data_IF_654361693549
#
_entry.id   IF_654361693549
#
_cell.length_a   1.000
_cell.length_b   1.000
_cell.length_c   1.000
_cell.angle_alpha   90.00
_cell.angle_beta   90.00
_cell.angle_gamma   90.00
#
_symmetry.space_group_name_H-M   'P 1'
#
loop_
_entity.id
_entity.type
_entity.pdbx_description
1 polymer ?
#
# COMPACT_ATOMS: atom_id res chain seq x y z
N UNK A 1 -27.82 -7.38 -7.13
CA UNK A 1 -25.98 -6.86 -7.26
C UNK A 1 -26.24 -5.90 -6.11
N UNK A 2 -25.91 -6.49 -5.23
CA UNK A 2 -25.46 -5.48 -3.89
C UNK A 2 -24.29 -5.69 -3.82
N UNK A 3 -23.49 -5.10 -4.35
CA UNK A 3 -22.04 -4.84 -4.00
C UNK A 3 -22.10 -3.42 -2.56
N UNK A 4 -21.54 -4.63 -1.45
CA UNK A 4 -20.98 -3.80 -0.56
C UNK A 4 -20.36 -2.71 -0.84
N UNK A 5 -20.76 -1.59 -0.19
CA UNK A 5 -20.33 -0.27 -0.25
C UNK A 5 -19.15 -0.49 1.15
N UNK A 6 -18.10 -1.29 0.54
CA UNK A 6 -16.85 -1.48 1.12
C UNK A 6 -16.63 0.36 1.59
N UNK A 7 -16.45 0.36 2.80
CA UNK A 7 -16.16 1.73 3.50
C UNK A 7 -15.36 2.54 3.03
N UNK A 8 -15.38 3.69 2.47
CA UNK A 8 -14.15 4.26 1.45
C UNK A 8 -13.36 4.29 2.76
N UNK A 9 -11.91 4.43 2.72
CA UNK A 9 -10.87 4.67 3.74
C UNK A 9 -11.15 6.07 4.34
N UNK A 10 -11.42 6.10 5.32
CA UNK A 10 -11.90 7.28 6.26
C UNK A 10 -11.22 8.26 5.72
N UNK A 11 -11.62 9.17 4.61
CA UNK A 11 -11.08 10.43 4.06
C UNK A 11 -10.05 11.25 4.77
N UNK A 12 -8.81 10.87 4.37
CA UNK A 12 -7.63 11.73 4.88
C UNK A 12 -6.20 11.12 4.94
N UNK A 13 -6.46 9.47 5.62
CA UNK A 13 -5.26 8.63 6.08
C UNK A 13 -4.88 8.43 4.80
N UNK A 14 -3.36 8.44 4.62
CA UNK A 14 -2.65 7.89 3.73
C UNK A 14 -2.23 6.06 3.87
N UNK A 15 -2.67 6.02 5.16
CA UNK A 15 -2.20 4.44 5.22
C UNK A 15 -3.78 3.73 6.01
N UNK A 16 -4.43 2.94 5.59
CA UNK A 16 -5.64 2.28 6.67
C UNK A 16 -5.59 0.55 5.90
N UNK A 17 -5.27 0.65 7.56
CA UNK A 17 -5.55 -1.27 7.88
C UNK A 17 -7.09 -1.85 7.77
N UNK A 18 -7.04 -2.63 6.86
CA UNK A 18 -8.34 -3.80 6.91
C UNK A 18 -8.51 -4.87 7.89
N UNK A 19 -9.51 -4.34 9.20
CA UNK A 19 -9.73 -5.18 10.50
C UNK A 19 -9.99 -6.18 10.32
N UNK A 20 -10.72 -6.83 8.98
CA UNK A 20 -11.15 -8.37 8.54
C UNK A 20 -10.11 -9.28 7.92
N UNK A 21 -9.76 -8.57 7.02
CA UNK A 21 -8.64 -9.50 6.57
C UNK A 21 -6.97 -9.06 6.59
N UNK A 22 -7.05 -8.17 7.49
CA UNK A 22 -4.84 -8.01 7.84
C UNK A 22 -4.80 -7.32 6.61
N UNK A 23 -4.89 -6.68 5.28
CA UNK A 23 -4.43 -5.91 4.20
C UNK A 23 -4.41 -4.87 4.95
N UNK A 24 -3.23 -3.79 4.50
CA UNK A 24 -3.01 -2.12 4.21
C UNK A 24 -3.26 -1.83 3.08
N UNK A 25 -3.89 -0.74 2.80
CA UNK A 25 -4.26 0.18 1.62
C UNK A 25 -3.53 1.41 2.16
N UNK A 26 -2.36 1.62 0.67
CA UNK A 26 -1.63 2.90 0.40
C UNK A 26 -2.40 4.07 -0.51
N UNK A 27 -2.24 5.16 0.46
CA UNK A 27 -2.56 6.03 -0.43
C UNK A 27 -1.47 7.25 -0.33
N UNK A 28 -1.02 7.59 -1.94
CA UNK A 28 -0.02 8.58 -1.77
C UNK A 28 -0.95 9.87 -2.10
N UNK A 29 -2.64 10.41 -2.50
CA UNK A 29 -2.68 11.45 -2.28
C UNK A 29 -2.78 12.14 -1.29
N UNK A 30 -2.90 11.51 -0.10
CA UNK A 30 -2.99 12.12 1.24
C UNK A 30 -1.96 12.29 1.90
N UNK A 31 -0.72 11.73 1.17
CA UNK A 31 0.88 12.12 2.04
C UNK A 31 1.57 13.58 2.49
N UNK A 32 0.56 14.61 1.69
CA UNK A 32 1.08 15.62 1.86
C UNK A 32 0.29 16.64 2.47
N UNK A 33 -1.27 15.80 3.26
CA UNK A 33 -2.14 16.52 3.10
C UNK A 33 -1.99 17.52 5.12
N UNK A 34 -2.47 18.48 4.76
CA UNK A 34 -2.00 19.47 6.01
C UNK A 34 -0.72 19.78 5.71
N UNK A 35 0.00 19.90 4.91
CA UNK A 35 1.07 20.84 4.50
C UNK A 35 0.94 22.22 4.57
N UNK A 36 1.27 22.98 5.14
CA UNK A 36 1.36 24.47 5.49
C UNK A 36 3.16 25.33 4.75
N UNK A 37 3.55 24.83 4.26
CA UNK A 37 5.00 25.48 3.83
C UNK A 37 5.58 24.03 2.46
N UNK A 38 6.36 24.49 1.65
CA UNK A 38 7.25 24.03 1.24
C UNK A 38 8.31 22.58 1.73
N UNK A 39 8.90 23.28 2.89
CA UNK A 39 9.45 22.58 3.75
C UNK A 39 9.11 21.11 4.31
N UNK A 40 7.36 21.75 5.15
CA UNK A 40 6.70 20.80 5.80
C UNK A 40 6.13 19.98 5.07
N UNK A 41 5.43 19.98 3.79
CA UNK A 41 5.31 19.23 2.19
C UNK A 41 6.44 18.32 2.48
N UNK A 42 7.77 18.97 2.29
CA UNK A 42 9.02 17.86 2.15
C UNK A 42 9.15 17.23 3.46
N UNK A 43 8.70 17.41 4.29
CA UNK A 43 9.16 16.74 5.59
C UNK A 43 7.96 15.24 6.02
N UNK A 44 6.67 15.18 5.32
CA UNK A 44 5.58 14.88 5.54
C UNK A 44 5.63 13.69 4.37
N UNK A 45 6.16 13.70 3.28
CA UNK A 45 6.98 13.12 2.09
C UNK A 45 7.54 12.24 2.17
N UNK A 46 9.14 12.57 3.26
CA UNK A 46 9.69 11.55 4.03
C UNK A 46 9.39 11.34 5.16
N UNK A 47 8.35 11.43 6.26
CA UNK A 47 7.69 10.59 7.10
C UNK A 47 7.11 9.86 6.42
N UNK A 48 6.20 9.64 5.12
CA UNK A 48 5.85 8.61 4.41
C UNK A 48 6.29 7.56 3.70
N UNK A 49 7.43 8.04 3.42
CA UNK A 49 8.43 6.93 2.60
C UNK A 49 9.32 6.57 3.66
N UNK A 50 9.83 6.89 4.75
CA UNK A 50 9.94 6.35 6.09
C UNK A 50 8.94 5.42 6.36
N UNK A 51 7.70 5.18 6.45
CA UNK A 51 6.75 4.24 7.42
C UNK A 51 5.99 3.21 6.38
N UNK A 52 6.43 3.50 4.76
CA UNK A 52 6.75 2.57 3.37
C UNK A 52 7.70 1.79 3.94
N UNK A 53 9.35 1.94 4.16
CA UNK A 53 9.98 1.06 4.78
C UNK A 53 10.20 0.51 6.05
N UNK A 54 9.25 1.06 6.75
CA UNK A 54 9.16 0.33 8.13
C UNK A 54 8.18 -0.68 7.68
N UNK A 55 7.30 -0.72 6.89
CA UNK A 55 6.32 -1.46 6.98
C UNK A 55 6.84 -2.74 5.98
N UNK A 56 7.75 -2.78 5.62
CA UNK A 56 8.75 -3.30 4.54
C UNK A 56 9.67 -4.21 5.56
N UNK A 57 10.05 -3.49 6.54
CA UNK A 57 10.89 -4.18 7.82
C UNK A 57 10.18 -4.98 8.64
N UNK A 58 9.06 -4.88 8.62
CA UNK A 58 7.79 -5.68 9.35
C UNK A 58 7.37 -7.02 8.15
N UNK A 59 8.20 -7.10 6.93
CA UNK A 59 7.66 -8.20 6.32
C UNK A 59 6.52 -7.94 5.67
N UNK A 60 6.05 -6.68 5.51
CA UNK A 60 4.72 -6.62 4.53
C UNK A 60 5.81 -6.12 2.84
N UNK A 61 4.50 -6.39 1.93
CA UNK A 61 5.19 -5.95 0.54
C UNK A 61 4.25 -6.04 -0.35
N UNK A 62 4.22 -4.77 -0.87
CA UNK A 62 3.17 -4.52 -2.48
C UNK A 62 2.51 -5.93 -2.91
N UNK A 63 0.85 -5.95 -2.83
CA UNK A 63 0.51 -6.75 -3.53
C UNK A 63 0.53 -7.33 -5.22
N UNK A 64 0.93 -6.02 -5.48
CA UNK A 64 0.93 -5.58 -7.06
C UNK A 64 1.04 -4.50 -7.47
N UNK A 65 1.46 -3.82 -8.53
CA UNK A 65 2.01 -2.63 -9.20
C UNK A 65 1.30 -1.28 -8.29
N UNK A 66 1.66 -0.13 -7.73
CA UNK A 66 0.37 0.86 -7.32
C UNK A 66 0.14 1.59 -8.71
N UNK A 67 -1.49 1.63 -8.65
CA UNK A 67 -2.23 2.33 -9.55
C UNK A 67 -2.57 3.67 -9.50
N UNK A 68 -2.14 4.46 -9.97
CA UNK A 68 -2.43 6.20 -9.76
C UNK A 68 -1.32 5.83 -8.50
N UNK A 69 -2.25 6.55 -7.11
CA UNK A 69 -1.87 7.02 -6.19
C UNK A 69 -2.18 5.77 -4.83
N UNK A 70 -2.65 4.37 -5.15
CA UNK A 70 -3.37 3.61 -4.58
C UNK A 70 -2.77 2.04 -4.47
N UNK A 71 -2.44 1.18 -3.42
CA UNK A 71 -1.70 0.00 -3.19
C UNK A 71 -2.30 -0.60 -1.86
N UNK A 72 -2.15 -1.70 -2.75
CA UNK A 72 -2.21 -2.69 -1.54
C UNK A 72 -1.42 -3.65 -1.11
N UNK A 73 -1.04 -3.89 0.55
CA UNK A 73 -0.16 -4.02 1.22
C UNK A 73 -0.75 -5.30 1.90
N UNK A 74 0.54 -6.74 1.95
CA UNK A 74 0.11 -7.79 1.92
C UNK A 74 1.04 -8.24 2.79
N UNK A 75 1.31 -9.43 4.04
CA UNK A 75 2.16 -9.74 4.36
C UNK A 75 2.67 -10.60 3.84
N UNK A 76 4.57 -10.95 3.45
CA UNK A 76 4.60 -11.82 2.24
C UNK A 76 4.71 -11.73 1.09
N UNK A 77 4.04 -10.71 0.63
CA UNK A 77 3.16 -9.65 -0.73
C UNK A 77 3.70 -10.66 -2.27
N UNK A 78 3.45 -10.39 -3.21
CA UNK A 78 3.79 -11.34 -4.35
C UNK A 78 4.95 -11.19 -4.77
N UNK A 79 5.32 -12.26 -5.00
CA UNK A 79 6.72 -12.11 -5.35
C UNK A 79 6.70 -11.48 -6.77
N UNK A 80 8.41 -11.13 -6.74
CA UNK A 80 8.94 -10.24 -7.80
C UNK A 80 8.56 -10.84 -8.78
N UNK A 81 7.85 -9.82 -9.95
CA UNK A 81 7.67 -10.42 -11.49
C UNK A 81 8.56 -10.86 -11.86
N UNK A 82 8.35 -12.47 -12.22
CA UNK A 82 9.45 -13.04 -12.58
C UNK A 82 9.94 -14.32 -12.19
N UNK A 83 8.89 -15.15 -11.29
CA UNK A 83 8.58 -15.92 -10.66
C UNK A 83 7.56 -16.51 -11.88
N UNK A 84 8.07 -17.13 -13.37
CA UNK A 84 7.04 -18.38 -13.83
C UNK A 84 6.82 -19.26 -12.94
N UNK A 85 5.99 -19.84 -12.56
CA UNK A 85 5.77 -20.81 -12.29
C UNK A 85 6.21 -21.55 -13.37
N UNK A 86 7.38 -22.16 -13.23
CA UNK A 86 7.98 -23.64 -14.40
C UNK A 86 7.54 -24.37 -13.79
N UNK A 87 6.28 -24.92 -13.34
CA UNK A 87 5.86 -26.41 -13.49
C UNK A 87 6.15 -27.19 -14.34
N UNK A 88 7.47 -27.41 -14.13
CA UNK A 88 7.94 -28.69 -14.59
C UNK A 88 7.55 -29.56 -16.12
N UNK A 89 8.04 -29.65 -16.81
CA UNK A 89 7.84 -31.08 -17.96
C UNK A 89 7.69 -32.30 -17.49
N UNK A 90 6.19 -33.28 -16.82
CA UNK A 90 6.07 -34.06 -16.40
C UNK A 90 5.07 -35.00 -16.99
N UNK A 91 5.10 -35.32 -17.58
CA UNK A 91 4.42 -36.68 -18.39
C UNK A 91 4.14 -36.31 -20.03
#
# INVERSE_FOLDING_TARGET
MNESELEEPAHGDPIYECPECGSVTIRGKWALDGAQTLTDAAQKLRDYAHELEHMRSAGLELSAPVEDDYGIVRPGGAPPEGVRDTDEDGV
#
